data_IF_297320012354
#
_entry.id   IF_297320012354
#
_cell.length_a   1.000
_cell.length_b   1.000
_cell.length_c   1.000
_cell.angle_alpha   90.00
_cell.angle_beta   90.00
_cell.angle_gamma   90.00
#
_symmetry.space_group_name_H-M   'P 1'
#
loop_
_entity.id
_entity.type
_entity.pdbx_description
1 polymer ?
#
# COMPACT_ATOMS: atom_id res chain seq x y z
N UNK A 1 23.47 -35.34 1.34
CA UNK A 1 23.35 -34.66 0.67
C UNK A 1 21.78 -34.00 0.63
N UNK A 2 21.62 -32.86 0.71
CA UNK A 2 20.26 -32.12 1.02
C UNK A 2 19.58 -31.84 -0.14
N UNK A 3 18.56 -33.23 -0.49
CA UNK A 3 17.38 -33.06 -1.74
C UNK A 3 17.72 -31.49 -2.33
N UNK A 4 17.56 -31.75 -3.57
CA UNK A 4 17.02 -30.31 -4.51
C UNK A 4 15.77 -30.22 -4.33
N UNK A 5 14.90 -30.75 -3.58
CA UNK A 5 13.37 -30.96 -3.17
C UNK A 5 13.09 -29.95 -1.67
N UNK A 6 14.02 -29.87 -0.78
CA UNK A 6 14.06 -29.30 0.60
C UNK A 6 13.88 -27.89 0.61
N UNK A 7 14.53 -26.84 -0.25
CA UNK A 7 14.23 -25.71 -0.31
C UNK A 7 14.29 -25.02 -1.40
N UNK A 8 14.10 -23.61 -1.66
CA UNK A 8 14.24 -22.89 -2.90
C UNK A 8 15.66 -21.76 -2.14
N UNK A 9 16.83 -21.96 -3.43
CA UNK A 9 18.08 -21.09 -3.02
C UNK A 9 17.48 -19.95 -3.26
N UNK A 10 17.09 -18.73 -2.73
CA UNK A 10 17.42 -17.16 -3.38
C UNK A 10 18.68 -16.80 -3.63
N UNK A 11 19.04 -16.52 -4.86
CA UNK A 11 20.82 -15.64 -4.83
C UNK A 11 20.21 -14.68 -5.86
N UNK A 12 19.16 -14.07 -5.93
CA UNK A 12 19.40 -13.02 -7.04
C UNK A 12 19.63 -11.61 -6.30
N UNK A 13 20.61 -11.09 -7.13
CA UNK A 13 21.06 -9.92 -6.62
C UNK A 13 19.92 -8.69 -6.73
N UNK A 14 19.89 -8.01 -5.58
CA UNK A 14 19.18 -6.91 -5.47
C UNK A 14 19.47 -5.58 -6.70
N UNK A 15 20.30 -5.70 -7.25
CA UNK A 15 20.52 -4.29 -8.22
C UNK A 15 20.54 -5.03 -9.72
N UNK A 16 20.02 -3.80 -10.26
CA UNK A 16 20.18 -4.55 -11.93
C UNK A 16 20.85 -4.84 -12.70
N UNK A 17 21.19 -2.97 -12.51
CA UNK A 17 22.46 -2.49 -13.29
C UNK A 17 23.17 -1.58 -12.44
N UNK A 18 24.56 -1.50 -12.72
CA UNK A 18 24.67 0.35 -12.17
C UNK A 18 25.82 0.83 -12.85
N UNK A 19 25.40 1.79 -13.19
CA UNK A 19 25.85 3.03 -14.29
C UNK A 19 26.21 4.37 -13.54
N UNK A 20 27.72 4.27 -13.03
CA UNK A 20 28.49 5.28 -12.72
C UNK A 20 28.02 5.17 -11.34
N UNK A 21 28.03 6.13 -10.51
CA UNK A 21 27.10 6.52 -9.26
C UNK A 21 25.54 6.07 -9.36
N UNK A 22 25.28 5.81 -10.47
CA UNK A 22 23.43 5.59 -10.24
C UNK A 22 23.16 3.51 -10.26
N UNK A 23 22.42 3.41 -9.07
CA UNK A 23 22.49 2.13 -8.86
C UNK A 23 20.64 1.82 -9.71
N UNK A 24 20.06 0.87 -10.50
CA UNK A 24 18.78 0.63 -10.20
C UNK A 24 18.98 -0.63 -9.43
N UNK A 25 17.93 -0.44 -8.66
CA UNK A 25 17.32 -1.92 -7.75
C UNK A 25 15.96 -2.31 -8.37
N UNK A 26 15.87 -3.73 -8.09
CA UNK A 26 14.84 -4.32 -8.33
C UNK A 26 13.76 -3.13 -7.37
N UNK A 27 14.08 -3.24 -6.20
CA UNK A 27 13.18 -2.37 -5.13
C UNK A 27 12.21 -1.50 -5.89
N UNK A 28 13.46 -0.48 -6.43
CA UNK A 28 12.62 0.78 -6.81
C UNK A 28 12.13 0.83 -7.97
N UNK A 29 12.47 -0.36 -8.80
CA UNK A 29 11.73 -0.24 -10.06
C UNK A 29 9.78 -1.60 -9.88
N UNK A 30 10.01 -1.93 -8.67
CA UNK A 30 8.92 -2.54 -8.47
C UNK A 30 7.68 -1.41 -7.42
N UNK A 31 8.30 -0.55 -6.74
CA UNK A 31 7.81 0.39 -5.79
C UNK A 31 7.45 1.56 -7.53
N UNK A 32 7.83 1.83 -8.25
CA UNK A 32 7.34 2.52 -9.25
C UNK A 32 6.43 2.08 -10.15
N UNK A 33 6.60 0.94 -10.32
CA UNK A 33 5.78 0.26 -11.10
C UNK A 33 4.37 0.01 -10.25
N UNK A 34 3.94 -0.16 -9.43
CA UNK A 34 2.96 0.47 -8.40
C UNK A 34 2.33 1.03 -9.02
N UNK A 35 2.77 2.37 -8.69
CA UNK A 35 2.26 3.46 -9.70
C UNK A 35 2.04 3.64 -11.22
N UNK A 36 3.09 3.28 -12.03
CA UNK A 36 2.52 2.95 -13.47
C UNK A 36 1.22 2.34 -13.31
N UNK A 37 1.65 0.82 -12.77
CA UNK A 37 0.68 0.24 -13.16
C UNK A 37 -0.94 0.23 -12.33
N UNK A 38 -0.76 1.00 -11.07
CA UNK A 38 -1.78 1.38 -10.86
C UNK A 38 -2.99 2.47 -11.27
N UNK A 39 -2.03 3.33 -11.68
CA UNK A 39 -2.33 4.78 -13.14
C UNK A 39 -3.41 4.23 -14.02
N UNK A 40 -3.20 3.05 -14.88
CA UNK A 40 -3.88 1.82 -15.73
C UNK A 40 -4.91 1.62 -15.18
N UNK A 41 -4.95 1.13 -13.70
CA UNK A 41 -6.14 0.17 -13.56
C UNK A 41 -7.03 1.41 -13.31
N UNK A 42 -6.26 2.62 -12.40
CA UNK A 42 -7.20 3.69 -11.86
C UNK A 42 -8.11 3.95 -13.04
N UNK A 43 -7.57 4.81 -14.47
CA UNK A 43 -7.74 5.00 -15.23
C UNK A 43 -9.13 4.53 -16.27
N UNK A 44 -8.81 2.97 -15.79
CA UNK A 44 -10.10 2.65 -16.42
C UNK A 44 -11.27 2.59 -15.38
N UNK A 45 -11.05 2.40 -14.02
CA UNK A 45 -12.53 2.64 -13.04
C UNK A 45 -12.71 4.43 -13.06
N UNK A 46 -12.04 5.01 -13.41
CA UNK A 46 -12.38 6.56 -13.42
C UNK A 46 -13.30 6.72 -14.51
N UNK A 47 -12.62 6.01 -16.11
CA UNK A 47 -13.62 6.16 -17.50
C UNK A 47 -14.94 5.02 -17.14
N UNK A 48 -14.76 4.62 -16.45
CA UNK A 48 -15.98 3.27 -16.31
C UNK A 48 -16.94 4.09 -15.73
N UNK A 49 -16.61 5.01 -14.38
CA UNK A 49 -17.17 5.73 -13.68
C UNK A 49 -17.49 6.82 -14.39
N UNK A 50 -17.35 7.25 -15.68
CA UNK A 50 -17.48 8.60 -16.33
C UNK A 50 -16.70 9.61 -15.86
N UNK A 51 -15.76 9.25 -15.19
CA UNK A 51 -14.61 10.63 -14.76
C UNK A 51 -13.50 10.70 -15.06
N UNK A 52 -13.88 12.03 -15.53
CA UNK A 52 -11.79 12.25 -16.20
C UNK A 52 -11.12 11.92 -15.80
N UNK A 53 -10.57 11.09 -16.81
CA UNK A 53 -8.80 10.22 -16.40
C UNK A 53 -7.71 11.38 -15.88
N UNK A 54 -8.20 12.68 -16.23
CA UNK A 54 -7.09 13.87 -15.94
C UNK A 54 -6.66 13.51 -14.59
N UNK A 55 -7.81 13.29 -13.68
CA UNK A 55 -7.48 13.39 -12.19
C UNK A 55 -7.04 12.27 -11.65
N UNK A 56 -6.81 11.03 -12.26
CA UNK A 56 -6.05 10.01 -12.13
C UNK A 56 -4.43 10.43 -12.05
N UNK A 57 -3.99 11.36 -13.39
CA UNK A 57 -2.30 11.84 -13.11
C UNK A 57 -2.29 12.54 -12.01
N UNK A 58 -3.56 13.50 -11.92
CA UNK A 58 -3.33 14.28 -10.69
C UNK A 58 -3.11 13.81 -9.26
N UNK A 59 -3.90 12.78 -9.15
CA UNK A 59 -3.92 12.26 -7.75
C UNK A 59 -3.03 11.64 -7.26
N UNK A 60 -2.16 10.55 -8.77
CA UNK A 60 -1.17 9.69 -8.72
C UNK A 60 0.32 11.15 -8.41
N UNK A 61 0.38 11.96 -8.97
CA UNK A 61 1.20 13.32 -8.70
C UNK A 61 1.04 13.46 -6.63
N UNK A 62 0.03 13.69 -6.54
CA UNK A 62 -0.41 13.88 -4.93
C UNK A 62 0.02 12.36 -3.99
N UNK A 63 -0.51 11.23 -4.47
CA UNK A 63 0.36 10.07 -3.73
C UNK A 63 1.76 9.64 -4.14
N UNK A 64 2.41 10.23 -5.16
CA UNK A 64 3.78 9.78 -4.92
C UNK A 64 4.80 10.50 -4.29
N UNK A 65 4.18 12.24 -4.55
CA UNK A 65 4.54 13.36 -3.31
C UNK A 65 4.30 12.52 -2.08
N UNK A 66 3.11 12.72 -1.61
CA UNK A 66 2.73 12.21 -0.33
C UNK A 66 3.22 11.01 0.37
N UNK A 67 3.66 9.87 -0.55
CA UNK A 67 4.29 8.56 -0.31
C UNK A 67 5.89 8.84 0.29
N UNK A 68 6.47 9.14 -0.30
CA UNK A 68 7.51 10.05 0.02
C UNK A 68 7.96 10.47 0.51
N UNK A 69 7.38 12.41 0.71
CA UNK A 69 7.43 12.83 1.78
C UNK A 69 7.08 12.67 3.33
N UNK A 70 5.90 11.90 3.14
CA UNK A 70 5.54 11.28 4.67
C UNK A 70 6.64 9.83 4.89
N UNK A 71 7.05 9.27 4.12
CA UNK A 71 7.89 8.40 4.86
C UNK A 71 9.47 8.83 4.65
N UNK A 72 9.71 9.86 4.41
CA UNK A 72 10.96 10.36 5.04
C UNK A 72 10.56 11.25 6.30
N UNK A 73 9.90 11.99 6.13
CA UNK A 73 9.12 12.80 7.63
C UNK A 73 8.84 11.73 8.80
N UNK A 74 8.15 10.84 8.35
CA UNK A 74 8.34 9.52 9.56
C UNK A 74 9.55 8.89 10.31
N UNK A 75 10.45 9.10 9.16
CA UNK A 75 12.04 8.26 9.33
C UNK A 75 12.40 9.80 10.15
N UNK A 76 12.37 10.39 9.87
CA UNK A 76 13.43 11.73 10.52
C UNK A 76 12.06 12.09 12.01
N UNK A 77 11.19 12.03 12.14
CA UNK A 77 10.23 12.58 13.25
C UNK A 77 10.43 11.22 14.34
N UNK A 78 10.25 10.26 13.90
CA UNK A 78 9.33 8.90 14.61
C UNK A 78 11.46 8.36 15.10
N UNK A 79 12.61 8.35 14.31
CA UNK A 79 13.43 7.18 14.86
C UNK A 79 14.29 8.07 15.11
N UNK A 80 14.88 9.24 14.52
CA UNK A 80 15.85 10.34 15.05
C UNK A 80 15.71 12.06 15.08
N UNK A 81 14.44 12.01 15.70
CA UNK A 81 14.14 13.81 15.39
C UNK A 81 15.49 14.47 15.95
N UNK A 82 16.20 14.18 17.19
CA UNK A 82 17.22 15.10 17.76
C UNK A 82 18.44 15.17 16.58
N UNK A 83 18.71 14.31 15.75
CA UNK A 83 19.68 14.28 14.60
C UNK A 83 18.88 15.83 13.32
N UNK A 84 17.99 15.17 13.00
CA UNK A 84 17.15 15.89 11.82
C UNK A 84 16.89 17.14 12.30
N UNK A 85 16.31 17.68 14.12
CA UNK A 85 16.28 18.88 14.19
C UNK A 85 17.83 19.94 14.14
N UNK A 86 18.59 19.48 14.72
CA UNK A 86 20.30 19.83 14.13
C UNK A 86 20.55 19.89 12.82
N UNK A 87 20.06 18.79 12.14
CA UNK A 87 20.51 19.34 10.50
C UNK A 87 19.54 18.85 9.43
N UNK A 88 18.52 19.95 9.24
CA UNK A 88 17.12 19.84 8.44
C UNK A 88 17.37 20.05 7.10
N UNK A 89 18.34 20.29 6.66
CA UNK A 89 19.39 20.06 5.20
C UNK A 89 18.98 18.48 5.06
N UNK A 90 19.41 17.85 5.87
CA UNK A 90 19.46 16.20 5.68
C UNK A 90 17.96 15.34 5.23
N UNK A 91 17.06 16.08 5.75
CA UNK A 91 15.62 15.68 5.77
C UNK A 91 15.48 15.46 4.38
N UNK A 92 16.01 16.08 3.47
CA UNK A 92 15.97 16.05 1.89
C UNK A 92 16.40 15.25 1.60
N UNK A 93 17.38 14.97 1.86
CA UNK A 93 18.66 13.14 1.61
C UNK A 93 18.05 12.43 1.33
N UNK A 94 16.42 12.01 0.75
CA UNK A 94 15.80 11.18 0.19
C UNK A 94 16.71 9.52 -0.02
N UNK A 95 18.23 9.90 -0.98
CA UNK A 95 18.61 9.10 -1.62
C UNK A 95 19.59 8.55 -0.23
N UNK A 96 19.77 9.34 0.91
CA UNK A 96 20.90 8.01 1.56
C UNK A 96 19.93 7.10 2.69
N UNK A 97 18.60 6.71 2.09
CA UNK A 97 17.38 6.20 3.13
C UNK A 97 16.98 6.48 3.89
N UNK A 98 16.76 6.01 4.44
CA UNK A 98 15.27 6.43 5.81
C UNK A 98 14.26 6.69 5.60
N UNK A 99 13.44 5.30 5.12
CA UNK A 99 11.65 5.75 4.78
C UNK A 99 11.23 5.35 5.58
N UNK A 100 10.19 5.30 6.33
CA UNK A 100 9.29 5.05 7.49
C UNK A 100 7.66 4.26 6.82
N UNK A 101 8.08 3.75 6.82
CA UNK A 101 6.11 3.05 5.95
C UNK A 101 4.91 3.18 6.70
N UNK A 102 4.89 3.83 7.99
CA UNK A 102 3.96 4.25 9.08
C UNK A 102 4.00 5.96 8.55
N UNK A 103 4.91 6.34 8.23
CA UNK A 103 4.91 7.41 8.05
C UNK A 103 4.50 8.05 6.03
N UNK A 104 4.74 7.20 4.98
CA UNK A 104 4.39 6.91 4.26
C UNK A 104 2.95 6.59 4.16
N UNK A 105 2.31 5.53 5.21
CA UNK A 105 0.79 5.92 4.89
C UNK A 105 0.10 7.00 5.97
N UNK A 106 0.49 7.45 6.41
CA UNK A 106 -0.08 8.88 7.07
C UNK A 106 0.07 10.07 5.80
N UNK A 107 1.34 9.93 5.06
CA UNK A 107 1.41 10.94 3.83
C UNK A 107 0.46 10.08 2.68
N UNK A 108 0.00 9.38 2.26
CA UNK A 108 -1.09 8.92 1.38
C UNK A 108 -2.10 9.32 2.05
N UNK A 109 -2.76 9.15 3.40
CA UNK A 109 -3.97 9.47 3.76
C UNK A 109 -3.84 10.99 3.78
N UNK A 110 -2.84 11.86 3.87
CA UNK A 110 -3.05 13.27 3.75
C UNK A 110 -3.49 13.86 2.25
N UNK A 111 -2.64 13.02 1.20
CA UNK A 111 -1.95 13.29 -0.32
C UNK A 111 -3.63 13.00 -0.82
N UNK A 112 -4.21 12.02 -0.37
CA UNK A 112 -5.86 11.84 -1.00
C UNK A 112 -6.39 12.67 -0.28
N UNK A 113 -6.72 13.32 0.97
CA UNK A 113 -7.23 14.33 1.29
C UNK A 113 -7.21 15.70 1.21
N UNK A 114 -6.05 16.05 1.11
CA UNK A 114 -5.76 17.09 0.31
C UNK A 114 -6.11 17.32 -1.34
N UNK A 115 -5.85 15.92 -2.43
CA UNK A 115 -6.60 16.12 -3.43
C UNK A 115 -8.54 16.40 -3.49
N UNK A 116 -8.94 15.55 -2.48
CA UNK A 116 -10.45 15.31 -2.54
C UNK A 116 -11.19 16.66 -1.96
N UNK A 117 -9.95 17.65 -1.17
CA UNK A 117 -10.69 18.99 -0.59
C UNK A 117 -10.19 19.88 -2.25
N UNK A 118 -9.22 19.78 -2.60
CA UNK A 118 -8.88 20.67 -3.42
C UNK A 118 -9.58 20.77 -4.81
N UNK A 119 -10.11 19.27 -5.45
CA UNK A 119 -10.92 18.92 -6.47
C UNK A 119 -12.11 18.66 -6.42
N UNK A 120 -12.22 19.08 -4.87
CA UNK A 120 -14.24 18.77 -4.55
C UNK A 120 -14.39 17.29 -4.61
N UNK A 121 -13.53 16.45 -4.35
CA UNK A 121 -13.88 14.96 -4.32
C UNK A 121 -14.34 14.52 -2.71
N UNK A 122 -15.38 13.49 -3.09
CA UNK A 122 -15.59 12.90 -1.71
C UNK A 122 -14.43 12.03 -0.88
N UNK A 123 -13.51 12.05 0.06
CA UNK A 123 -12.49 11.20 0.90
C UNK A 123 -12.80 9.81 0.82
N UNK A 124 -13.99 9.36 1.16
CA UNK A 124 -14.33 7.95 1.23
C UNK A 124 -14.47 7.41 0.29
N UNK A 125 -15.30 8.31 -0.65
CA UNK A 125 -15.16 7.60 -2.62
C UNK A 125 -14.07 7.55 -3.29
N UNK A 126 -12.89 8.40 -2.71
CA UNK A 126 -11.78 8.43 -3.71
C UNK A 126 -10.60 7.18 -2.74
N UNK A 127 -10.91 7.22 -1.44
CA UNK A 127 -9.91 5.78 -0.86
C UNK A 127 -10.75 4.44 -1.45
N UNK A 128 -11.78 4.59 -1.64
CA UNK A 128 -12.04 3.23 -2.45
C UNK A 128 -11.97 2.78 -3.26
N UNK A 129 -11.30 4.00 -3.84
CA UNK A 129 -10.93 3.44 -5.48
C UNK A 129 -9.45 3.32 -5.43
N UNK A 130 -8.79 4.40 -4.27
CA UNK A 130 -7.13 3.96 -4.39
C UNK A 130 -6.45 2.88 -3.65
N UNK A 131 -7.50 2.09 -2.66
CA UNK A 131 -7.39 1.06 -2.34
C UNK A 131 -6.94 -0.10 -2.70
N UNK A 132 -7.73 -0.24 -4.27
CA UNK A 132 -7.10 -1.43 -5.26
C UNK A 132 -5.89 -1.22 -5.87
N UNK A 133 -5.64 -0.05 -5.99
CA UNK A 133 -3.95 -0.05 -6.54
C UNK A 133 -3.02 0.07 -5.33
N UNK A 134 -3.67 0.54 -4.37
CA UNK A 134 -2.46 0.34 -3.02
C UNK A 134 -2.27 -1.39 -2.92
N UNK A 135 -3.40 -1.97 -2.46
CA UNK A 135 -2.96 -3.48 -2.96
C UNK A 135 -2.30 -3.91 -3.74
N UNK A 136 -2.43 -3.38 -5.49
CA UNK A 136 -1.06 -3.63 -6.38
C UNK A 136 0.42 -2.85 -5.66
N UNK A 137 0.25 -1.96 -5.40
CA UNK A 137 1.43 -1.43 -4.97
C UNK A 137 2.56 -2.61 -3.55
N UNK A 138 1.48 -2.64 -2.68
CA UNK A 138 1.62 -3.89 -1.53
C UNK A 138 1.89 -4.82 -2.02
N UNK A 139 1.47 -5.53 -3.10
CA UNK A 139 2.14 -6.95 -3.89
C UNK A 139 3.41 -6.62 -4.16
N UNK A 140 3.69 -5.27 -5.29
CA UNK A 140 4.99 -5.36 -5.32
C UNK A 140 6.32 -4.56 -4.79
N UNK A 141 5.60 -4.03 -3.61
CA UNK A 141 6.83 -3.72 -2.93
C UNK A 141 7.62 -4.82 -1.64
N UNK A 142 6.37 -5.77 -1.38
CA UNK A 142 6.62 -7.19 -1.12
C UNK A 142 7.74 -7.46 -1.49
N UNK A 143 7.06 -8.05 -3.27
CA UNK A 143 8.18 -8.98 -4.38
C UNK A 143 9.88 -7.45 -4.03
N UNK A 144 9.91 -6.58 -4.16
CA UNK A 144 10.85 -5.35 -3.64
C UNK A 144 11.50 -6.14 -2.55
N UNK A 145 10.88 -6.21 -1.16
CA UNK A 145 11.52 -6.99 0.01
C UNK A 145 11.87 -8.35 -0.11
N UNK A 146 11.06 -9.42 -1.43
CA UNK A 146 11.85 -10.58 -1.42
C UNK A 146 13.33 -10.35 -2.39
N UNK A 147 13.68 -9.37 -3.50
CA UNK A 147 14.92 -9.23 -3.61
C UNK A 147 15.80 -8.79 -3.40
N UNK A 148 15.38 -7.89 -2.11
CA UNK A 148 16.43 -7.14 -1.07
C UNK A 148 16.67 -8.64 -0.08
N UNK A 149 16.21 -9.82 0.03
CA UNK A 149 16.30 -10.59 1.07
C UNK A 149 15.79 -10.31 2.52
N UNK A 150 15.27 -9.29 2.82
CA UNK A 150 14.61 -8.49 3.89
C UNK A 150 13.16 -9.50 4.55
N UNK A 151 12.75 -9.04 5.45
CA UNK A 151 11.31 -9.12 6.25
C UNK A 151 10.90 -10.87 5.86
N UNK A 152 12.07 -11.37 5.84
CA UNK A 152 11.84 -13.30 5.60
C UNK A 152 11.01 -13.24 7.51
N UNK A 153 10.49 -14.80 7.23
CA UNK A 153 10.25 -15.30 8.33
C UNK A 153 11.25 -16.50 9.16
N UNK A 154 10.76 -17.00 10.23
CA UNK A 154 11.44 -17.94 10.87
C UNK A 154 12.04 -18.96 10.09
N UNK A 155 13.07 -19.69 11.07
CA UNK A 155 13.51 -21.48 10.19
C UNK A 155 12.22 -22.11 10.23
N UNK A 156 12.19 -23.27 9.34
CA UNK A 156 11.08 -23.78 8.71
C UNK A 156 11.63 -24.98 8.07
N UNK A 157 10.85 -25.98 7.94
CA UNK A 157 11.32 -27.23 6.52
C UNK A 157 10.02 -27.45 5.88
N UNK A 158 8.86 -26.28 5.67
CA UNK A 158 8.20 -26.43 4.45
C UNK A 158 8.44 -26.78 3.00
N UNK A 159 7.92 -27.06 2.06
CA UNK A 159 8.78 -27.60 0.84
C UNK A 159 9.11 -26.07 0.15
N UNK A 160 8.21 -25.55 0.62
CA UNK A 160 8.65 -23.77 -0.19
C UNK A 160 9.36 -22.85 0.56
N UNK A 161 10.18 -23.27 1.44
CA UNK A 161 10.97 -22.18 1.85
C UNK A 161 11.87 -21.96 1.03
N UNK A 162 12.39 -20.52 1.69
CA UNK A 162 13.89 -20.07 0.97
C UNK A 162 14.93 -20.14 2.17
N UNK A 163 16.04 -20.11 0.96
CA UNK A 163 17.24 -20.12 1.68
C UNK A 163 17.90 -18.63 1.50
N UNK A 164 17.67 -17.60 1.72
CA UNK A 164 18.33 -16.64 1.50
C UNK A 164 19.74 -16.36 1.62
N UNK A 165 20.32 -16.32 0.53
CA UNK A 165 21.83 -16.40 0.86
C UNK A 165 22.78 -15.23 0.89
N UNK A 166 22.13 -14.13 1.15
CA UNK A 166 22.48 -12.79 1.10
C UNK A 166 21.55 -12.38 2.72
N UNK A 167 20.93 -13.21 3.75
CA UNK A 167 20.87 -13.08 4.71
C UNK A 167 22.16 -12.63 5.40
N UNK A 168 22.55 -11.76 5.88
CA UNK A 168 23.70 -11.80 6.65
C UNK A 168 23.36 -11.69 8.91
N UNK A 169 22.24 -11.45 9.10
CA UNK A 169 21.62 -11.39 10.32
C UNK A 169 21.83 -12.14 10.95
N UNK A 170 20.71 -13.38 10.19
CA UNK A 170 20.09 -14.65 10.61
C UNK A 170 20.70 -15.60 10.51
N UNK A 171 22.13 -16.06 10.17
CA UNK A 171 22.93 -17.02 10.52
C UNK A 171 22.66 -18.11 11.47
N UNK A 172 22.12 -19.19 11.09
CA UNK A 172 22.64 -20.55 12.29
C UNK A 172 23.91 -20.86 11.81
N UNK A 173 24.93 -20.89 12.91
CA UNK A 173 25.91 -21.56 12.95
C UNK A 173 27.12 -20.92 11.86
N UNK A 174 26.57 -19.74 11.16
CA UNK A 174 27.15 -18.85 10.46
C UNK A 174 26.90 -18.93 8.78
N UNK A 175 25.69 -20.25 9.05
CA UNK A 175 25.37 -20.91 8.12
C UNK A 175 23.42 -20.16 7.34
N UNK A 176 23.43 -19.58 6.19
CA UNK A 176 21.89 -19.14 5.83
C UNK A 176 21.32 -20.56 5.74
N UNK A 177 20.17 -20.46 6.34
CA UNK A 177 19.15 -21.40 7.18
C UNK A 177 18.28 -21.17 6.15
N UNK A 178 16.62 -22.29 5.43
CA UNK A 178 15.47 -22.18 4.98
C UNK A 178 14.38 -22.11 5.78
N UNK A 179 14.09 -20.52 5.16
CA UNK A 179 12.87 -19.61 6.24
C UNK A 179 11.53 -19.48 5.49
N UNK A 180 10.64 -18.86 5.80
CA UNK A 180 9.38 -18.78 5.56
C UNK A 180 9.28 -17.38 4.91
N UNK A 181 9.27 -17.47 3.27
CA UNK A 181 9.32 -16.11 2.10
C UNK A 181 7.87 -15.91 2.47
N UNK A 182 7.76 -14.85 3.91
CA UNK A 182 7.04 -14.02 4.22
C UNK A 182 6.05 -12.79 3.34
N UNK A 183 7.34 -12.63 2.68
CA UNK A 183 7.16 -11.20 1.53
C UNK A 183 6.15 -12.23 0.41
N UNK A 184 6.33 -13.53 0.30
CA UNK A 184 5.75 -14.22 -1.18
C UNK A 184 3.88 -13.98 -0.41
N UNK A 185 3.84 -14.26 0.55
CA UNK A 185 2.77 -14.55 1.67
C UNK A 185 2.00 -13.40 1.49
N UNK A 186 2.40 -12.06 1.54
CA UNK A 186 1.90 -11.14 1.59
C UNK A 186 1.66 -10.37 0.33
N UNK A 187 2.42 -10.63 -0.84
CA UNK A 187 2.28 -10.34 -2.06
C UNK A 187 0.77 -11.10 -2.02
N UNK A 188 0.94 -12.31 -2.41
CA UNK A 188 -0.09 -12.87 -2.76
C UNK A 188 -1.15 -12.61 -2.15
N UNK A 189 -1.22 -12.09 -0.73
CA UNK A 189 -2.57 -11.95 -0.26
C UNK A 189 -3.07 -10.72 -0.51
N UNK A 190 -1.90 -9.53 -0.64
CA UNK A 190 -1.91 -8.04 -1.58
C UNK A 190 -2.78 -8.50 -3.01
N UNK A 191 -2.06 -9.23 -3.89
CA UNK A 191 -3.10 -9.85 -5.36
C UNK A 191 -4.12 -10.18 -5.02
N UNK A 192 -4.33 -11.28 -3.72
CA UNK A 192 -6.12 -11.75 -3.48
C UNK A 192 -6.76 -10.01 -3.47
N UNK A 193 -6.19 -9.67 -2.15
CA UNK A 193 -6.92 -7.80 -2.16
C UNK A 193 -7.20 -7.37 -3.19
N UNK A 194 -6.43 -6.63 -4.57
CA UNK A 194 -6.01 -6.29 -5.36
C UNK A 194 -7.84 -7.18 -6.63
N UNK A 195 -7.45 -8.47 -6.73
CA UNK A 195 -8.56 -9.21 -7.34
C UNK A 195 -10.05 -8.76 -6.76
N UNK A 196 -9.93 -8.95 -5.17
CA UNK A 196 -11.32 -8.91 -4.90
C UNK A 196 -12.17 -7.58 -4.62
N UNK A 197 -11.31 -6.72 -3.87
CA UNK A 197 -11.79 -5.35 -4.67
C UNK A 197 -11.94 -4.90 -5.96
N UNK A 198 -11.08 -5.19 -7.04
CA UNK A 198 -11.60 -4.73 -8.03
C UNK A 198 -12.88 -5.49 -8.53
N UNK A 199 -13.05 -6.80 -8.43
CA UNK A 199 -14.25 -7.19 -8.50
C UNK A 199 -15.71 -7.28 -8.01
N UNK A 200 -15.57 -6.60 -6.53
CA UNK A 200 -16.81 -6.04 -6.11
C UNK A 200 -16.83 -4.57 -6.14
N UNK A 201 -15.45 -3.79 -6.55
CA UNK A 201 -15.97 -2.58 -7.74
C UNK A 201 -17.05 -2.88 -8.80
N UNK A 202 -15.65 -3.71 -9.91
CA UNK A 202 -16.85 -4.60 -11.02
C UNK A 202 -18.44 -4.56 -11.20
N UNK A 203 -18.87 -5.14 -9.92
CA UNK A 203 -20.00 -5.33 -9.83
C UNK A 203 -21.49 -3.91 -9.79
N UNK A 204 -20.54 -3.12 -8.56
CA UNK A 204 -21.20 -1.97 -8.40
C UNK A 204 -20.77 -1.17 -9.13
N UNK A 205 -19.59 -0.54 -9.52
CA UNK A 205 -19.62 0.69 -10.53
C UNK A 205 -19.19 2.04 -9.67
N UNK A 206 -19.89 2.88 -10.02
CA UNK A 206 -20.13 4.23 -9.85
C UNK A 206 -21.04 3.90 -8.60
N UNK A 207 -21.88 3.02 -7.94
CA UNK A 207 -23.13 2.18 -7.22
C UNK A 207 -22.25 1.95 -5.77
N UNK A 208 -20.85 1.38 -5.94
CA UNK A 208 -20.06 1.10 -4.66
C UNK A 208 -20.41 2.14 -3.21
N UNK A 209 -21.00 1.50 -2.21
CA UNK A 209 -21.06 2.41 -1.14
C UNK A 209 -19.89 2.74 -0.34
N UNK A 210 -20.16 4.06 -0.09
CA UNK A 210 -18.34 4.77 0.14
C UNK A 210 -18.09 4.30 1.33
N UNK A 211 -16.84 4.27 1.57
CA UNK A 211 -16.33 3.37 2.64
C UNK A 211 -16.00 1.99 2.17
N UNK A 212 -16.76 1.01 1.74
CA UNK A 212 -16.82 -0.50 1.65
C UNK A 212 -15.65 -0.93 1.46
N UNK A 213 -15.09 -0.38 0.26
CA UNK A 213 -13.42 -0.99 0.12
C UNK A 213 -12.45 -0.72 0.65
N UNK A 214 -12.45 0.56 1.26
CA UNK A 214 -11.66 0.73 1.78
C UNK A 214 -11.81 0.26 3.76
N UNK A 215 -12.72 0.41 3.86
CA UNK A 215 -12.95 -0.45 5.40
C UNK A 215 -12.43 -1.97 4.98
N UNK A 216 -12.69 -2.78 4.24
CA UNK A 216 -12.97 -4.10 3.93
C UNK A 216 -11.61 -4.23 3.86
N UNK A 217 -10.39 -2.99 2.96
CA UNK A 217 -9.11 -3.39 2.49
C UNK A 217 -8.64 -3.05 4.16
N UNK A 218 -8.68 -2.03 5.09
CA UNK A 218 -7.84 -2.04 5.66
C UNK A 218 -8.52 -3.54 7.22
N UNK A 219 -9.58 -3.82 7.39
CA UNK A 219 -10.30 -4.72 8.08
C UNK A 219 -8.55 -6.18 7.60
N UNK A 220 -8.56 -6.50 6.11
CA UNK A 220 -8.41 -8.09 5.83
C UNK A 220 -6.50 -7.56 5.53
N UNK A 221 -6.15 -6.60 4.81
CA UNK A 221 -4.57 -6.82 5.24
C UNK A 221 -4.15 -6.12 6.47
N UNK A 222 -4.52 -5.26 7.65
CA UNK A 222 -4.56 -5.52 9.23
C UNK A 222 -4.81 -6.84 9.85
N UNK A 223 -5.72 -7.65 9.60
CA UNK A 223 -6.14 -9.22 10.26
C UNK A 223 -5.07 -9.76 9.47
N UNK A 224 -4.66 -9.93 8.60
CA UNK A 224 -3.29 -11.02 7.64
C UNK A 224 -2.45 -10.60 7.84
N UNK A 225 -1.84 -9.24 8.19
CA UNK A 225 -0.91 -8.41 9.30
C UNK A 225 -0.29 -8.85 10.66
N UNK A 226 -1.49 -9.09 11.25
CA UNK A 226 -1.21 -9.71 12.64
C UNK A 226 -1.10 -10.97 12.19
N UNK A 227 -1.67 -12.07 11.45
CA UNK A 227 -1.46 -13.50 11.77
C UNK A 227 -0.23 -13.64 11.20
N UNK A 228 0.25 -13.28 9.49
CA UNK A 228 1.24 -13.32 9.31
C UNK A 228 2.74 -13.02 10.25
N UNK A 229 2.86 -11.96 11.27
CA UNK A 229 3.74 -11.60 11.78
C UNK A 229 4.23 -12.59 13.14
N UNK A 230 3.27 -13.51 13.45
CA UNK A 230 3.68 -14.77 14.34
C UNK A 230 4.17 -15.85 13.42
N UNK A 231 5.23 -15.58 12.21
CA UNK A 231 5.76 -16.29 11.52
C UNK A 231 7.04 -15.23 10.86
N UNK A 232 6.98 -14.55 11.38
CA UNK A 232 8.09 -13.14 10.76
C UNK A 232 9.21 -13.10 11.86
N UNK A 233 10.57 -13.13 11.79
CA UNK A 233 11.66 -12.62 12.40
C UNK A 233 11.56 -10.95 12.81
N UNK A 234 11.83 -10.90 14.07
CA UNK A 234 11.70 -9.81 15.14
C UNK A 234 12.68 -8.63 13.78
N UNK A 235 12.10 -7.46 13.48
CA UNK A 235 12.77 -6.59 12.55
C UNK A 235 13.55 -5.73 13.36
N UNK A 236 13.47 -5.58 14.35
CA UNK A 236 14.68 -4.75 15.18
C UNK A 236 14.30 -5.73 16.76
N UNK A 237 15.88 -4.89 17.35
CA UNK A 237 16.04 -5.65 19.06
C UNK A 237 14.98 -5.74 20.07
N UNK A 238 14.05 -4.10 19.75
CA UNK A 238 13.45 -4.10 21.18
C UNK A 238 12.16 -4.77 21.13
N UNK A 239 11.86 -5.53 19.50
CA UNK A 239 10.73 -6.68 19.20
C UNK A 239 11.03 -7.71 20.62
N UNK A 240 12.32 -8.01 20.53
CA UNK A 240 12.53 -9.13 21.09
C UNK A 240 12.01 -9.28 22.79
N UNK A 241 11.43 -10.37 22.71
CA UNK A 241 10.55 -10.76 23.95
C UNK A 241 9.00 -10.26 23.95
N UNK A 242 8.58 -9.57 23.35
CA UNK A 242 7.43 -8.89 23.30
C UNK A 242 6.31 -9.89 22.95
N UNK A 243 5.15 -10.01 23.84
CA UNK A 243 3.99 -11.33 23.63
C UNK A 243 3.50 -10.75 22.23
N UNK A 244 3.27 -9.34 21.87
CA UNK A 244 2.87 -9.17 20.61
C UNK A 244 3.52 -8.33 19.89
N UNK A 245 4.19 -8.24 18.60
CA UNK A 245 5.51 -6.98 18.14
C UNK A 245 5.14 -5.90 17.64
N UNK A 246 5.45 -5.19 17.22
CA UNK A 246 4.73 -3.77 17.07
C UNK A 246 3.63 -4.08 15.86
N UNK A 247 4.24 -4.52 14.65
CA UNK A 247 3.09 -5.36 13.56
C UNK A 247 1.99 -5.63 14.23
N UNK A 248 1.90 -6.75 14.80
CA UNK A 248 0.53 -6.76 15.56
C UNK A 248 0.06 -5.17 16.48
N UNK A 249 0.59 -5.23 17.07
CA UNK A 249 0.22 -3.90 17.81
C UNK A 249 -0.46 -2.51 17.17
N UNK A 250 0.21 -2.24 16.03
CA UNK A 250 -0.23 -1.08 15.24
C UNK A 250 -1.98 -1.91 14.51
N UNK A 251 -1.67 -3.43 14.23
CA UNK A 251 -2.99 -3.50 13.39
C UNK A 251 -4.19 -3.57 14.42
N UNK A 252 -4.08 -3.81 15.19
CA UNK A 252 -5.32 -4.11 15.95
C UNK A 252 -6.25 -2.74 16.36
N UNK A 253 -5.66 -1.12 16.27
CA UNK A 253 -6.54 -0.02 15.78
C UNK A 253 -6.93 0.16 14.69
N UNK A 254 -6.12 -0.50 13.64
CA UNK A 254 -6.09 -0.35 12.06
C UNK A 254 -7.62 -1.08 11.90
N UNK A 255 -7.80 -2.04 12.28
CA UNK A 255 -9.04 -3.68 12.52
C UNK A 255 -10.18 -2.95 12.84
N UNK A 256 -10.27 -2.23 13.94
CA UNK A 256 -10.88 -1.61 14.49
C UNK A 256 -11.11 -0.42 13.86
N UNK A 257 -10.73 0.72 12.98
CA UNK A 257 -10.71 1.50 12.58
C UNK A 257 -11.65 1.17 11.25
N UNK A 258 -11.68 -0.02 10.32
CA UNK A 258 -11.51 -0.54 9.30
C UNK A 258 -12.85 -0.89 9.09
N UNK A 259 -13.45 -2.05 10.35
CA UNK A 259 -14.75 -2.44 11.20
C UNK A 259 -15.85 -1.17 11.35
N UNK A 260 -15.41 -0.50 11.96
CA UNK A 260 -16.46 0.85 11.79
C UNK A 260 -16.56 1.66 10.93
N UNK A 261 -15.78 1.78 9.89
CA UNK A 261 -16.03 2.28 8.32
C UNK A 261 -16.93 1.17 7.63
N UNK A 262 -16.62 0.22 7.73
CA UNK A 262 -17.37 -0.65 7.03
C UNK A 262 -18.79 -1.23 7.53
N UNK A 263 -18.71 -0.89 9.10
CA UNK A 263 -20.38 -1.46 9.49
C UNK A 263 -21.09 -0.06 9.28
N UNK A 264 -20.83 1.31 8.68
CA UNK A 264 -21.61 2.94 8.57
C UNK A 264 -21.47 2.89 6.76
N UNK A 265 -20.93 1.87 5.99
CA UNK A 265 -20.91 2.05 4.57
C UNK A 265 -22.17 1.98 3.93
N UNK A 266 -22.47 3.45 3.01
CA UNK A 266 -23.45 3.33 2.68
C UNK A 266 -24.68 3.55 3.06
N UNK A 267 -24.67 3.87 4.55
CA UNK A 267 -25.79 4.29 5.52
C UNK A 267 -26.07 5.49 6.29
N UNK A 268 -24.89 6.59 5.83
CA UNK A 268 -24.60 7.43 6.39
C UNK A 268 -25.93 8.67 5.26
N UNK A 269 -26.72 9.08 6.18
CA UNK A 269 -27.53 10.45 5.37
C UNK A 269 -27.13 11.28 4.18
N UNK A 270 -26.18 12.30 5.04
CA UNK A 270 -24.98 13.00 3.60
C UNK A 270 -24.12 12.17 3.13
N UNK A 271 -24.39 11.02 3.17
CA UNK A 271 -23.23 10.14 1.86
C UNK A 271 -23.66 8.95 1.60
N UNK A 272 -25.19 9.07 0.35
CA UNK A 272 -25.96 8.02 0.10
C UNK A 272 -25.07 7.37 -1.04
N UNK A 273 -25.44 6.34 -1.23
CA UNK A 273 -25.55 4.88 -2.37
C UNK A 273 -24.84 6.30 -3.88
N UNK A 274 -23.71 6.49 -4.29
CA UNK A 274 -23.86 7.69 -5.62
C UNK A 274 -22.67 7.47 -6.26
N UNK A 275 -22.67 8.33 -7.35
CA UNK A 275 -21.83 8.73 -7.86
C UNK A 275 -20.47 9.75 -7.43
N UNK A 276 -19.30 9.91 -8.05
CA UNK A 276 -18.05 10.63 -7.84
C UNK A 276 -19.08 12.18 -8.06
N UNK A 277 -18.21 13.04 -6.91
CA UNK A 277 -18.79 14.14 -7.34
C UNK A 277 -17.61 14.73 -8.19
N UNK A 278 -18.60 15.73 -9.29
CA UNK A 278 -18.08 16.33 -10.50
C UNK A 278 -18.21 15.20 -11.98
N UNK A 279 -19.67 14.84 -12.41
CA UNK A 279 -19.97 16.09 -13.00
C UNK A 279 -20.85 17.18 -12.49
N UNK A 280 -21.10 18.03 -11.75
CA UNK A 280 -22.07 18.71 -11.00
C UNK A 280 -22.72 19.35 -11.76
N UNK A 281 -21.45 20.16 -12.81
CA UNK A 281 -22.04 21.20 -14.24
C UNK A 281 -23.01 20.44 -15.47
N UNK A 282 -22.08 19.16 -15.69
CA UNK A 282 -23.48 18.46 -16.85
C UNK A 282 -24.27 17.70 -16.18
N UNK A 283 -24.38 17.48 -15.15
CA UNK A 283 -25.75 17.18 -13.93
C UNK A 283 -26.57 18.13 -14.15
N UNK A 284 -25.93 19.32 -13.12
CA UNK A 284 -26.78 20.79 -13.06
C UNK A 284 -27.20 21.23 -14.70
N UNK A 285 -26.71 21.48 -15.46
CA UNK A 285 -26.75 21.64 -17.33
C UNK A 285 -28.13 20.39 -17.66
N UNK A 286 -27.58 19.09 -17.63
CA UNK A 286 -28.80 18.08 -17.38
C UNK A 286 -30.10 18.48 -17.28
N UNK A 287 -30.02 18.93 -15.21
CA UNK A 287 -31.19 19.24 -15.10
C UNK A 287 -32.09 20.30 -15.60
N UNK A 288 -31.08 21.40 -15.79
CA UNK A 288 -31.41 22.41 -16.03
C UNK A 288 -32.68 22.13 -17.36
N UNK A 289 -31.59 21.43 -18.70
CA UNK A 289 -32.04 21.07 -19.51
C UNK A 289 -33.54 20.58 -19.76
N UNK A 290 -33.74 19.42 -18.95
CA UNK A 290 -34.93 19.05 -18.18
C UNK A 290 -35.53 19.78 -17.84
N UNK A 291 -35.95 20.53 -16.88
CA UNK A 291 -36.45 21.80 -16.45
C UNK A 291 -37.08 22.33 -17.59
N UNK A 292 -36.39 22.85 -18.42
CA UNK A 292 -36.89 23.63 -19.88
C UNK A 292 -37.48 23.09 -20.36
N UNK A 293 -37.38 21.60 -20.57
CA UNK A 293 -38.14 20.66 -21.28
C UNK A 293 -39.54 20.74 -21.24
N UNK A 294 -39.33 20.55 -19.64
CA UNK A 294 -41.11 20.21 -18.83
C UNK A 294 -41.55 22.00 -18.92
N UNK A 295 -41.16 22.49 -18.66
CA UNK A 295 -41.82 24.05 -18.76
C UNK A 295 -42.22 24.82 -19.87
N UNK A 296 -41.92 24.25 -20.79
CA UNK A 296 -43.23 24.11 -22.57
C UNK A 296 -44.40 23.04 -23.11
#
# INVERSE_FOLDING_TARGET
MTSLLAYITWDVAPEIVKIGPLTLRWYGLLFMSGFVLGSFVLSHIYRSERVSPQWVDVITIYMLVGTIVGARLGHCLFYDPGYYLTHPLDILKIWEGGLASHGATLGILLAVWLFSRNNKFDYLWTLDRIVIVVALGGALIRLGNLFNSEIFGHETTVPWAFKFVRDTEHLVNGVAVPRHPTQIYESLFCVFLLVLLYLMWNRTKEKTPRGQLFGLFVVLLFTFRFLVEFLKEDQSDFESGMVLNMGQILSIPLIFMGLWVLLRAGKWPNNPFGFAPRDLDARAAAEQAQKMVKSK
#
